data_IF_281211801594
#
_entry.id   IF_281211801594
#
_cell.length_a   1.000
_cell.length_b   1.000
_cell.length_c   1.000
_cell.angle_alpha   90.00
_cell.angle_beta   90.00
_cell.angle_gamma   90.00
#
_symmetry.space_group_name_H-M   'P 1'
#
loop_
_entity.id
_entity.type
_entity.pdbx_description
1 polymer ?
#
# COMPACT_ATOMS: atom_id res chain seq x y z
N UNK A 1 -4.07 22.80 -5.62
CA UNK A 1 -3.88 23.34 -7.00
C UNK A 1 -3.65 22.34 -8.00
N UNK A 2 -4.07 23.19 -9.38
CA UNK A 2 -3.68 22.40 -10.42
C UNK A 2 -2.09 23.25 -10.39
N UNK A 3 -1.44 21.89 -11.04
CA UNK A 3 -0.16 22.11 -11.25
C UNK A 3 0.23 21.88 -12.96
N UNK A 4 0.18 22.90 -13.58
CA UNK A 4 -0.03 22.62 -15.02
C UNK A 4 0.81 23.56 -15.56
N UNK A 5 2.10 23.05 -17.00
CA UNK A 5 2.18 22.02 -17.17
C UNK A 5 3.19 21.26 -16.97
N UNK A 6 3.33 20.22 -15.86
CA UNK A 6 3.49 19.52 -14.77
C UNK A 6 5.18 19.31 -14.96
N UNK A 7 5.55 18.59 -15.97
CA UNK A 7 7.06 17.77 -16.26
C UNK A 7 7.19 19.46 -17.27
N UNK A 8 6.71 20.04 -17.88
CA UNK A 8 7.33 21.09 -18.58
C UNK A 8 8.01 22.79 -17.48
N UNK A 9 7.23 22.57 -16.47
CA UNK A 9 7.62 23.42 -15.46
C UNK A 9 8.29 22.26 -14.10
N UNK A 10 8.97 21.59 -14.58
CA UNK A 10 10.33 21.21 -13.64
C UNK A 10 9.80 19.70 -12.61
N UNK A 11 8.63 19.36 -12.73
CA UNK A 11 8.13 18.53 -12.39
C UNK A 11 7.82 18.70 -10.88
N UNK A 12 7.87 16.77 -10.24
CA UNK A 12 8.01 17.07 -9.26
C UNK A 12 8.71 17.67 -8.07
N UNK A 13 10.33 18.01 -8.88
CA UNK A 13 11.16 18.81 -7.88
C UNK A 13 10.81 20.37 -7.59
N UNK A 14 10.19 20.62 -8.91
CA UNK A 14 9.73 22.15 -8.87
C UNK A 14 8.31 22.57 -7.54
N UNK A 15 7.33 21.20 -7.58
CA UNK A 15 6.00 20.76 -6.79
C UNK A 15 7.19 20.71 -5.48
N UNK A 16 7.92 20.55 -4.98
CA UNK A 16 8.78 20.05 -3.45
C UNK A 16 9.34 21.51 -3.37
N UNK A 17 9.98 21.67 -3.94
CA UNK A 17 10.75 23.31 -3.76
C UNK A 17 9.21 24.36 -3.79
N UNK A 18 8.15 24.76 -4.43
CA UNK A 18 7.35 25.40 -4.13
C UNK A 18 6.50 25.08 -3.02
N UNK A 19 6.79 23.82 -2.22
CA UNK A 19 5.91 23.09 -1.46
C UNK A 19 6.55 24.00 0.37
N UNK A 20 7.84 23.92 -0.07
CA UNK A 20 8.92 24.64 1.26
C UNK A 20 8.04 25.76 1.51
N UNK A 21 8.36 27.16 0.72
CA UNK A 21 7.54 28.34 1.19
C UNK A 21 5.81 28.24 1.68
N UNK A 22 5.21 27.48 0.76
CA UNK A 22 4.13 26.92 1.00
C UNK A 22 3.42 25.80 1.08
N UNK A 23 3.59 25.93 2.58
CA UNK A 23 3.17 24.51 3.29
C UNK A 23 2.34 23.88 3.65
N UNK A 24 1.23 24.71 3.33
CA UNK A 24 -0.35 24.45 3.49
C UNK A 24 -1.15 24.05 1.89
N UNK A 25 -0.47 23.89 0.98
CA UNK A 25 -0.85 24.24 -0.55
C UNK A 25 -0.65 22.53 -0.59
N UNK A 26 -1.83 21.96 -0.96
CA UNK A 26 -1.73 20.51 -2.09
C UNK A 26 -1.61 20.60 -3.93
N UNK A 27 -1.34 19.67 -4.06
CA UNK A 27 -1.04 20.22 -5.67
C UNK A 27 -1.64 19.07 -6.75
N UNK A 28 -2.15 19.18 -7.88
CA UNK A 28 -2.57 18.44 -8.23
C UNK A 28 -1.68 17.99 -9.81
N UNK A 29 -0.62 17.98 -10.23
CA UNK A 29 0.61 17.67 -11.19
C UNK A 29 -0.71 17.40 -12.25
N UNK A 30 -0.49 18.11 -13.48
CA UNK A 30 -1.32 17.35 -15.08
C UNK A 30 -0.23 17.73 -16.10
N UNK A 31 0.30 17.30 -17.15
CA UNK A 31 0.63 17.57 -17.88
C UNK A 31 2.04 16.55 -18.41
N UNK A 32 2.64 15.84 -19.03
CA UNK A 32 3.62 14.93 -18.96
C UNK A 32 3.60 13.95 -18.13
N UNK A 33 2.36 14.27 -16.78
CA UNK A 33 2.65 12.53 -16.16
C UNK A 33 1.91 11.98 -17.31
N UNK A 34 2.78 10.04 -16.84
CA UNK A 34 2.52 8.99 -17.55
C UNK A 34 2.61 8.40 -16.58
N UNK A 35 2.48 6.87 -16.99
CA UNK A 35 2.25 5.68 -16.11
C UNK A 35 4.50 5.38 -15.28
N UNK A 36 5.18 6.02 -16.16
CA UNK A 36 6.46 5.48 -15.61
C UNK A 36 6.67 7.09 -14.69
N UNK A 37 6.42 7.90 -14.00
CA UNK A 37 6.25 9.08 -13.60
C UNK A 37 5.38 9.32 -12.49
N UNK A 38 4.07 8.13 -12.75
CA UNK A 38 2.92 8.59 -11.93
C UNK A 38 3.30 8.37 -10.09
N UNK A 39 3.94 7.75 -9.95
CA UNK A 39 4.60 7.15 -8.39
C UNK A 39 5.23 8.37 -8.18
N UNK A 40 6.33 8.89 -8.78
CA UNK A 40 7.31 9.87 -8.31
C UNK A 40 6.48 10.61 -8.07
N UNK A 41 5.42 11.56 -8.62
CA UNK A 41 4.56 12.16 -7.84
C UNK A 41 3.89 12.22 -6.33
N UNK A 42 2.88 11.10 -7.00
CA UNK A 42 1.86 9.85 -5.55
C UNK A 42 2.67 9.99 -4.51
N UNK A 43 3.74 9.87 -4.71
CA UNK A 43 4.73 9.29 -2.96
C UNK A 43 4.89 10.42 -2.45
N UNK A 44 4.89 11.92 -3.01
CA UNK A 44 5.02 13.19 -2.20
C UNK A 44 3.79 13.50 -1.33
N UNK A 45 3.59 14.09 -0.30
CA UNK A 45 2.84 13.88 0.47
C UNK A 45 1.83 14.92 0.34
N UNK A 46 1.85 16.37 -0.63
CA UNK A 46 1.82 17.66 -0.80
C UNK A 46 0.88 17.12 -2.30
N UNK A 47 1.09 15.73 -2.67
CA UNK A 47 0.19 15.50 -4.37
C UNK A 47 -0.60 14.69 -3.53
N UNK A 48 -1.85 15.19 -4.04
CA UNK A 48 -3.44 14.40 -3.75
C UNK A 48 -3.76 13.82 -4.70
N UNK A 49 -3.45 13.90 -6.07
CA UNK A 49 -3.78 13.38 -7.13
C UNK A 49 -3.35 13.66 -8.37
N UNK A 50 -3.04 12.71 -9.34
CA UNK A 50 -2.61 12.95 -10.87
C UNK A 50 -3.47 13.07 -11.68
N UNK A 51 -3.26 14.14 -12.67
CA UNK A 51 -4.24 14.02 -13.71
C UNK A 51 -3.37 13.80 -14.99
N UNK A 52 -3.80 13.06 -16.12
CA UNK A 52 -2.86 12.47 -17.13
C UNK A 52 -4.01 11.99 -18.21
N UNK A 53 -3.85 11.93 -19.08
CA UNK A 53 -4.64 11.04 -20.65
C UNK A 53 -3.80 9.77 -21.43
N UNK A 54 -2.91 9.20 -20.35
CA UNK A 54 -2.31 7.97 -20.74
C UNK A 54 -3.14 6.74 -20.81
N UNK A 55 -3.69 6.81 -20.14
CA UNK A 55 -5.28 5.50 -19.48
C UNK A 55 -6.46 5.90 -20.39
N UNK A 56 -6.61 7.02 -21.39
CA UNK A 56 -7.67 6.99 -22.07
C UNK A 56 -7.28 8.03 -23.19
N UNK A 57 -6.83 7.77 -24.30
CA UNK A 57 -5.87 8.70 -24.96
C UNK A 57 -7.33 9.03 -25.94
N UNK A 58 -7.48 10.23 -26.55
CA UNK A 58 -8.85 10.96 -28.11
C UNK A 58 -8.14 9.10 -29.07
N UNK A 59 -7.04 8.82 -29.11
CA UNK A 59 -7.05 8.10 -30.54
C UNK A 59 -7.77 6.43 -29.88
N UNK A 60 -7.79 5.95 -28.58
CA UNK A 60 -8.37 4.97 -28.09
C UNK A 60 -9.83 5.01 -27.76
N UNK A 61 -10.12 6.38 -27.90
CA UNK A 61 -11.82 6.78 -27.66
C UNK A 61 -12.08 7.01 -29.06
N UNK A 62 -11.29 7.42 -30.42
CA UNK A 62 -12.10 7.39 -31.58
C UNK A 62 -12.38 5.93 -32.36
N UNK A 63 -11.16 5.01 -31.41
CA UNK A 63 -11.05 3.96 -32.17
C UNK A 63 -11.95 3.23 -31.36
N UNK A 64 -12.55 3.43 -30.41
CA UNK A 64 -13.29 2.41 -29.63
C UNK A 64 -12.63 1.14 -29.07
N UNK A 65 -11.29 1.95 -28.64
CA UNK A 65 -10.66 1.03 -27.77
C UNK A 65 -11.08 0.70 -26.51
N UNK A 66 -12.16 0.60 -25.92
CA UNK A 66 -12.78 0.42 -24.38
C UNK A 66 -11.83 -0.99 -23.56
N UNK A 67 -11.77 -2.28 -23.75
CA UNK A 67 -10.97 -3.16 -23.48
C UNK A 67 -9.12 -2.67 -23.02
N UNK A 68 -8.86 -1.78 -23.97
CA UNK A 68 -7.50 -1.01 -23.80
C UNK A 68 -7.22 -0.12 -22.91
N UNK A 69 -8.51 1.06 -22.80
CA UNK A 69 -8.85 2.29 -21.84
C UNK A 69 -8.91 1.34 -20.53
N UNK A 70 -9.68 0.64 -20.17
CA UNK A 70 -10.21 -0.56 -18.91
C UNK A 70 -8.85 -1.30 -18.64
N UNK A 71 -8.19 -2.00 -19.27
CA UNK A 71 -6.26 -2.45 -18.76
C UNK A 71 -5.68 -1.34 -18.61
N UNK A 72 -5.15 -0.19 -19.16
CA UNK A 72 -4.43 0.71 -19.03
C UNK A 72 -4.87 1.49 -17.30
N UNK A 73 -6.42 1.81 -17.22
CA UNK A 73 -6.88 2.32 -15.90
C UNK A 73 -6.57 1.02 -14.88
N UNK A 74 -6.81 -0.08 -14.96
CA UNK A 74 -6.38 -1.02 -13.92
C UNK A 74 -5.13 -1.02 -13.77
N UNK A 75 -4.15 -0.70 -14.78
CA UNK A 75 -2.71 -1.10 -14.53
C UNK A 75 -2.26 0.70 -13.68
N UNK A 76 -3.09 1.50 -13.78
CA UNK A 76 -2.74 2.64 -12.94
C UNK A 76 -2.80 2.78 -11.85
N UNK A 77 -4.12 2.11 -11.59
CA UNK A 77 -4.81 1.55 -10.24
C UNK A 77 -3.78 0.72 -9.51
N UNK A 78 -3.64 -0.10 -9.95
CA UNK A 78 -2.27 -1.21 -9.74
C UNK A 78 -1.07 -0.72 -9.20
N UNK A 79 -0.74 0.19 -10.05
CA UNK A 79 0.69 0.78 -9.79
C UNK A 79 0.35 1.49 -8.45
N UNK A 80 -0.62 3.13 -8.48
CA UNK A 80 -1.30 3.69 -7.18
C UNK A 80 -0.93 3.23 -6.22
N UNK A 81 -1.66 1.64 -5.97
CA UNK A 81 -2.13 1.20 -4.87
C UNK A 81 -0.69 0.43 -4.11
N UNK A 82 0.03 -0.45 -5.14
CA UNK A 82 1.24 -1.58 -4.91
C UNK A 82 1.30 -2.14 -3.67
N UNK A 83 0.80 -2.97 -4.44
CA UNK A 83 0.18 -4.03 -3.25
C UNK A 83 1.16 -5.24 -3.18
N UNK A 84 1.77 -5.31 -1.76
CA UNK A 84 2.66 -6.30 -2.03
C UNK A 84 3.08 -6.74 -0.63
N UNK A 85 2.89 -8.44 -0.88
CA UNK A 85 3.12 -9.24 0.66
C UNK A 85 4.32 -8.64 1.36
N UNK A 86 3.95 -8.57 2.13
CA UNK A 86 5.02 -8.51 3.75
C UNK A 86 5.27 -9.32 4.02
N UNK A 87 3.90 -9.90 5.50
CA UNK A 87 4.67 -10.96 6.29
C UNK A 87 3.30 -12.29 5.85
N UNK A 88 3.30 -13.24 6.68
CA UNK A 88 2.49 -14.38 7.00
C UNK A 88 2.39 -14.16 8.99
N UNK A 89 1.84 -13.89 9.07
CA UNK A 89 1.15 -14.22 10.65
C UNK A 89 0.67 -15.55 10.57
N UNK A 90 1.25 -16.64 11.03
CA UNK A 90 1.28 -17.89 11.81
C UNK A 90 0.97 -17.84 13.38
N UNK A 91 -0.62 -18.78 13.59
CA UNK A 91 -0.38 -19.33 15.41
C UNK A 91 0.21 -20.04 15.90
N UNK A 92 0.54 -19.90 16.95
CA UNK A 92 1.46 -21.16 17.70
C UNK A 92 0.51 -22.12 18.18
N UNK A 93 0.52 -23.25 17.63
CA UNK A 93 -0.53 -24.21 18.27
C UNK A 93 0.37 -25.27 18.94
N UNK A 94 -0.24 -25.54 20.74
CA UNK A 94 0.46 -26.57 21.15
C UNK A 94 2.19 -26.97 21.14
N UNK A 95 2.88 -25.07 20.38
CA UNK A 95 4.15 -25.90 21.09
C UNK A 95 5.04 -24.83 21.46
N UNK A 96 5.82 -25.30 21.57
CA UNK A 96 7.18 -24.01 22.27
C UNK A 96 7.51 -23.20 21.74
N UNK A 97 7.26 -21.82 21.17
CA UNK A 97 7.43 -20.55 20.20
C UNK A 97 9.28 -20.90 19.76
N UNK A 98 10.10 -21.53 20.33
CA UNK A 98 11.51 -21.43 20.51
C UNK A 98 11.96 -23.02 19.49
N UNK A 99 11.02 -23.86 19.75
CA UNK A 99 10.71 -24.71 18.24
C UNK A 99 9.76 -24.60 17.24
N UNK A 100 8.73 -23.54 17.27
CA UNK A 100 8.71 -23.37 15.93
C UNK A 100 9.58 -22.07 14.79
N UNK A 101 10.05 -21.31 16.27
CA UNK A 101 10.97 -20.25 15.32
C UNK A 101 12.38 -21.38 14.95
N UNK A 102 12.81 -22.28 15.42
CA UNK A 102 14.35 -22.61 15.02
C UNK A 102 13.78 -23.52 13.68
N UNK A 103 12.30 -24.17 13.65
CA UNK A 103 12.25 -24.79 12.39
C UNK A 103 12.02 -23.96 11.38
N UNK A 104 11.29 -22.69 11.60
CA UNK A 104 11.47 -21.81 10.39
C UNK A 104 12.42 -21.01 9.69
N UNK A 105 13.89 -21.28 10.87
CA UNK A 105 15.00 -20.91 10.82
C UNK A 105 15.97 -21.53 10.04
N UNK A 106 15.42 -23.06 9.97
CA UNK A 106 16.15 -24.38 9.22
C UNK A 106 14.90 -24.27 7.85
N UNK A 107 14.17 -23.87 7.79
CA UNK A 107 13.25 -23.96 6.81
C UNK A 107 13.81 -22.62 5.75
N UNK A 108 13.64 -21.83 6.16
CA UNK A 108 14.08 -20.08 5.26
C UNK A 108 15.85 -19.99 5.36
N UNK A 109 16.62 -20.98 6.09
CA UNK A 109 18.18 -20.75 5.92
C UNK A 109 18.57 -19.44 6.15
N UNK A 110 17.61 -18.68 7.44
CA UNK A 110 18.19 -17.42 7.82
C UNK A 110 18.02 -17.90 9.16
N UNK A 111 18.97 -16.81 9.77
CA UNK A 111 19.17 -16.27 11.26
C UNK A 111 18.54 -14.52 11.36
N UNK A 112 17.83 -14.42 10.42
CA UNK A 112 17.13 -12.85 10.48
C UNK A 112 15.99 -13.52 11.49
N UNK A 113 16.44 -12.30 12.54
CA UNK A 113 15.05 -12.50 13.89
C UNK A 113 14.30 -10.90 14.54
N UNK A 114 13.58 -11.27 14.29
CA UNK A 114 12.86 -9.64 15.07
C UNK A 114 11.92 -10.16 15.97
N UNK A 115 12.04 -9.40 17.23
CA UNK A 115 10.98 -10.07 18.35
C UNK A 115 10.21 -8.44 18.84
N UNK A 116 9.10 -8.72 18.83
CA UNK A 116 7.88 -7.43 19.53
C UNK A 116 7.71 -8.71 20.60
N UNK A 117 6.87 -7.57 21.36
CA UNK A 117 5.88 -7.75 22.57
C UNK A 117 5.03 -8.77 22.42
N UNK A 118 4.40 -8.90 21.30
CA UNK A 118 3.63 -9.67 20.71
C UNK A 118 3.32 -10.97 19.89
N UNK A 119 4.78 -10.90 19.00
CA UNK A 119 5.28 -11.66 17.81
C UNK A 119 6.68 -11.84 17.94
N UNK A 120 7.25 -12.98 17.37
CA UNK A 120 9.07 -13.28 16.79
C UNK A 120 8.24 -13.15 15.54
N UNK A 121 8.99 -12.55 14.56
CA UNK A 121 9.44 -12.63 13.19
C UNK A 121 10.63 -13.39 12.83
N UNK A 122 10.68 -14.49 12.22
CA UNK A 122 11.71 -15.08 11.65
C UNK A 122 11.47 -14.74 9.75
N UNK A 123 12.48 -14.22 9.42
CA UNK A 123 11.99 -13.37 8.10
C UNK A 123 11.04 -12.81 8.46
N UNK A 124 9.94 -13.07 6.69
CA UNK A 124 8.61 -12.69 6.36
C UNK A 124 7.37 -13.60 7.37
N UNK A 125 7.82 -14.33 8.42
CA UNK A 125 7.04 -14.91 9.16
C UNK A 125 6.65 -14.52 9.91
N UNK A 126 6.09 -14.09 10.89
CA UNK A 126 5.07 -13.15 12.33
C UNK A 126 4.58 -15.09 12.91
N UNK A 127 5.37 -14.70 14.09
CA UNK A 127 5.22 -16.39 15.01
C UNK A 127 4.15 -15.43 16.00
N UNK A 128 2.71 -15.40 16.02
CA UNK A 128 1.91 -14.94 17.18
C UNK A 128 2.39 -15.35 18.60
N UNK A 129 2.20 -14.66 19.91
CA UNK A 129 3.04 -15.60 21.15
C UNK A 129 1.99 -15.73 21.80
N UNK A 130 0.50 -15.11 21.87
CA UNK A 130 -0.58 -15.25 22.94
C UNK A 130 -1.80 -15.39 22.32
N UNK A 131 -1.86 -15.16 20.93
CA UNK A 131 -3.49 -14.30 20.16
C UNK A 131 -3.28 -15.40 18.98
N UNK A 132 -4.11 -16.09 19.04
CA UNK A 132 -4.93 -16.82 17.42
C UNK A 132 -5.66 -15.64 16.96
N UNK A 133 -4.70 -15.16 15.74
CA UNK A 133 -5.64 -14.68 14.72
C UNK A 133 -6.17 -14.89 13.66
N UNK A 134 -7.82 -14.96 13.38
CA UNK A 134 -8.10 -15.95 12.23
C UNK A 134 -7.74 -17.50 12.24
N UNK A 135 -8.83 -17.87 11.64
CA UNK A 135 -8.23 -19.62 11.65
C UNK A 135 -7.41 -19.72 10.95
N UNK A 136 -6.43 -19.47 10.20
CA UNK A 136 -5.46 -19.69 9.83
C UNK A 136 -4.06 -18.67 10.20
N UNK A 137 -4.31 -17.86 10.84
CA UNK A 137 -3.39 -16.63 10.87
C UNK A 137 -3.57 -15.72 9.65
N UNK A 138 -2.58 -14.46 9.63
CA UNK A 138 -3.14 -13.48 8.82
C UNK A 138 -2.17 -12.72 7.70
N UNK A 139 -2.47 -12.39 6.96
CA UNK A 139 -1.76 -11.80 6.10
C UNK A 139 -1.47 -10.16 5.64
N UNK A 140 -0.06 -9.80 6.51
CA UNK A 140 -0.31 -8.47 5.95
C UNK A 140 0.35 -8.00 4.07
N UNK A 141 -0.37 -7.08 3.72
CA UNK A 141 -0.42 -6.15 2.39
C UNK A 141 0.08 -5.32 2.87
N UNK A 142 1.37 -5.07 2.06
CA UNK A 142 2.05 -3.50 2.10
C UNK A 142 1.41 -2.72 1.00
N UNK A 143 1.31 -1.44 1.28
CA UNK A 143 0.71 -0.31 0.48
C UNK A 143 1.31 0.81 0.48
N UNK A 144 1.82 2.04 -0.70
CA UNK A 144 2.30 3.15 -0.60
C UNK A 144 1.69 4.21 0.30
N UNK A 145 0.15 4.18 0.40
CA UNK A 145 -0.93 4.77 0.89
C UNK A 145 -2.26 4.21 1.40
N UNK A 146 -2.22 4.25 3.05
CA UNK A 146 -3.50 3.44 3.51
C UNK A 146 -5.17 4.05 2.87
N UNK A 147 -5.13 5.01 2.95
CA UNK A 147 -5.80 5.81 2.66
C UNK A 147 -6.71 5.68 1.07
N UNK A 148 -5.90 5.90 0.18
CA UNK A 148 -5.92 5.56 -1.12
C UNK A 148 -6.67 3.85 -1.25
N UNK A 149 -5.98 3.00 -0.57
CA UNK A 149 -6.03 1.60 -0.45
C UNK A 149 -7.47 1.47 0.51
N UNK A 150 -7.70 1.84 1.08
CA UNK A 150 -9.48 2.06 2.27
C UNK A 150 -10.40 2.27 0.78
N UNK A 151 -10.17 3.54 0.50
CA UNK A 151 -11.08 4.28 -0.43
C UNK A 151 -11.15 2.99 -1.41
N UNK A 152 -10.25 2.54 -2.00
CA UNK A 152 -10.73 1.60 -3.61
C UNK A 152 -11.11 0.46 -2.99
N UNK A 153 -10.84 -0.58 -2.00
CA UNK A 153 -10.98 -1.48 -1.63
C UNK A 153 -12.52 -1.40 -0.76
N UNK A 154 -12.87 -0.17 -0.07
CA UNK A 154 -14.53 0.16 0.17
C UNK A 154 -15.08 -0.13 -1.29
N UNK A 155 -14.78 0.55 -2.29
CA UNK A 155 -15.48 0.06 -3.31
C UNK A 155 -15.58 -1.27 -4.19
N UNK A 156 -14.76 -2.14 -3.34
CA UNK A 156 -14.70 -3.18 -3.82
C UNK A 156 -15.82 -4.32 -3.03
N UNK A 157 -16.35 -3.79 -2.00
CA UNK A 157 -17.14 -4.11 -0.84
C UNK A 157 -16.13 -4.10 0.70
N UNK A 158 -15.20 -4.68 0.52
CA UNK A 158 -14.40 -4.58 1.50
C UNK A 158 -14.40 -3.34 3.11
N UNK A 159 -14.66 -4.09 4.05
CA UNK A 159 -14.88 -2.87 5.13
C UNK A 159 -13.66 -2.98 6.52
N UNK A 160 -13.27 -2.22 6.54
CA UNK A 160 -12.40 -1.71 7.43
C UNK A 160 -12.17 -2.05 9.40
N UNK A 161 -11.52 -2.43 10.23
CA UNK A 161 -11.86 -1.99 11.24
C UNK A 161 -10.85 -0.36 11.83
N UNK A 162 -11.65 0.08 11.89
CA UNK A 162 -11.34 1.59 12.28
C UNK A 162 -10.39 1.88 13.97
N UNK A 163 -11.13 1.07 14.67
CA UNK A 163 -10.42 0.90 15.85
C UNK A 163 -8.96 0.41 15.74
N UNK A 164 -8.78 -0.36 14.44
CA UNK A 164 -7.01 -1.01 14.87
C UNK A 164 -5.79 0.33 14.06
N UNK A 165 -6.55 1.33 13.76
CA UNK A 165 -5.58 1.90 13.08
C UNK A 165 -4.70 2.70 13.88
N UNK A 166 -3.32 2.32 13.34
CA UNK A 166 -2.20 2.63 14.01
C UNK A 166 -1.59 4.23 13.07
N UNK A 167 -0.47 4.86 13.75
CA UNK A 167 -0.41 5.72 13.12
C UNK A 167 1.07 6.15 13.16
N UNK A 168 1.85 6.64 12.32
CA UNK A 168 3.55 6.89 12.37
C UNK A 168 3.47 8.17 13.20
N UNK A 169 4.82 8.60 12.95
CA UNK A 169 5.17 9.75 14.00
C UNK A 169 4.81 11.30 12.90
N UNK A 170 4.05 11.11 11.83
CA UNK A 170 3.33 12.52 11.50
C UNK A 170 1.87 12.29 10.75
N UNK A 171 1.10 11.37 12.51
CA UNK A 171 -0.01 10.92 12.70
C UNK A 171 -0.41 10.43 11.06
N UNK A 172 0.33 10.17 10.00
CA UNK A 172 -0.43 9.10 8.87
C UNK A 172 -0.29 7.85 9.34
N UNK A 173 -2.06 7.33 8.99
CA UNK A 173 -2.06 5.94 8.99
C UNK A 173 -0.76 4.87 8.31
N UNK A 174 -0.70 3.97 9.33
CA UNK A 174 0.32 2.93 9.12
C UNK A 174 -0.05 1.83 8.74
N UNK A 175 -1.09 1.50 9.29
CA UNK A 175 -1.89 0.19 9.48
C UNK A 175 -3.60 0.14 9.57
N UNK A 176 -3.71 -1.09 9.59
CA UNK A 176 -5.09 -0.99 9.45
C UNK A 176 -6.02 -2.68 9.07
N UNK A 177 -6.56 -3.48 9.82
CA UNK A 177 -7.30 -4.71 9.68
C UNK A 177 -8.15 -4.19 8.90
N UNK A 178 -8.90 -4.95 7.68
CA UNK A 178 -10.15 -5.35 7.20
C UNK A 178 -10.85 -6.57 8.42
N UNK A 179 -12.01 -5.86 8.17
CA UNK A 179 -13.46 -6.93 8.73
C UNK A 179 -13.32 -8.15 8.95
N UNK A 180 -13.50 -8.23 7.34
CA UNK A 180 -13.12 -9.78 6.61
C UNK A 180 -12.00 -10.60 6.43
N UNK A 181 -12.45 -12.14 6.80
CA UNK A 181 -11.86 -12.35 6.82
C UNK A 181 -11.49 -12.96 4.94
N UNK A 182 -10.09 -13.48 4.20
CA UNK A 182 -9.94 -14.46 3.28
C UNK A 182 -9.32 -15.41 2.92
N UNK A 183 -10.12 -16.31 2.46
CA UNK A 183 -10.18 -17.94 2.68
C UNK A 183 -9.44 -17.77 4.07
N UNK A 184 -9.73 -17.58 5.14
CA UNK A 184 -9.68 -18.02 6.56
C UNK A 184 -8.02 -16.98 7.56
N UNK A 185 -7.69 -16.02 6.65
CA UNK A 185 -6.64 -15.21 7.09
C UNK A 185 -7.32 -14.01 7.12
N UNK A 186 -6.96 -12.98 8.37
CA UNK A 186 -7.53 -11.82 8.68
C UNK A 186 -6.41 -10.93 7.54
N UNK A 187 -6.55 -10.00 7.21
CA UNK A 187 -5.58 -9.68 5.87
C UNK A 187 -5.40 -8.00 7.18
N UNK A 188 -4.65 -7.38 7.27
CA UNK A 188 -4.07 -5.69 7.40
C UNK A 188 -3.38 -5.59 6.35
N UNK A 189 -3.72 -3.94 6.35
CA UNK A 189 -2.54 -3.30 5.54
C UNK A 189 -1.91 -2.45 6.14
N UNK A 190 -0.32 -2.80 5.89
CA UNK A 190 0.74 -1.43 6.42
C UNK A 190 1.19 -0.76 5.22
N UNK A 191 1.77 0.41 5.77
CA UNK A 191 2.16 1.32 4.82
C UNK A 191 3.68 0.85 5.08
N UNK A 192 4.23 0.55 3.55
CA UNK A 192 5.75 0.78 3.02
C UNK A 192 6.22 1.37 3.77
#
# INVERSE_FOLDING_TARGET
MKFFPAEANGGIDAIKAMSAPYGSLQFMPTGGVNEQNLMNYLSFDKVIACGGTFMCTTEMIQNKEWERITNQTKLAIKNMLNFEFAHLGVNLIEEELVNSVNQFKSLLHTETIRETSKSTFVDFVEIMHDENFGRCGHLGISTLDIDRAIYYLSKQKFSFNFESIKYDEKKKKKFVYLNEEVSGFKIHLLKK
#
